data_IF_491920305974
#
_entry.id   IF_491920305974
#
_cell.length_a   1.000
_cell.length_b   1.000
_cell.length_c   1.000
_cell.angle_alpha   90.00
_cell.angle_beta   90.00
_cell.angle_gamma   90.00
#
_symmetry.space_group_name_H-M   'P 1'
#
loop_
_entity.id
_entity.type
_entity.pdbx_description
1 polymer ?
#
# COMPACT_ATOMS: atom_id res chain seq x y z
N UNK A 1 -12.21 -1.19 21.65
CA UNK A 1 -12.51 -1.36 20.38
C UNK A 1 -13.23 -2.50 19.88
N UNK A 2 -14.09 -2.07 19.79
CA UNK A 2 -14.94 -3.63 18.62
C UNK A 2 -14.62 -4.05 17.35
N UNK A 3 -14.56 -5.34 16.94
CA UNK A 3 -14.76 -5.50 15.71
C UNK A 3 -16.06 -4.88 14.50
N UNK A 4 -15.91 -4.07 13.96
CA UNK A 4 -16.86 -3.59 13.49
C UNK A 4 -16.57 -4.04 11.83
N UNK A 5 -16.94 -5.15 11.78
CA UNK A 5 -17.25 -6.26 10.50
C UNK A 5 -18.57 -6.28 10.16
N UNK A 6 -18.93 -5.34 9.27
CA UNK A 6 -20.31 -5.41 8.55
C UNK A 6 -19.13 -4.69 6.84
N UNK A 7 -19.98 -5.94 5.80
CA UNK A 7 -19.22 -5.89 4.42
C UNK A 7 -19.71 -4.76 4.10
N UNK A 8 -20.50 -3.44 4.26
CA UNK A 8 -20.55 -2.17 3.96
C UNK A 8 -19.60 -1.69 4.41
N UNK A 9 -19.02 -1.85 5.89
CA UNK A 9 -18.09 -0.71 6.36
C UNK A 9 -17.16 -1.17 5.11
N UNK A 10 -16.97 -1.99 5.47
CA UNK A 10 -15.74 -2.73 4.65
C UNK A 10 -15.35 -2.05 3.38
N UNK A 11 -16.72 -1.94 2.60
CA UNK A 11 -16.72 -2.08 1.52
C UNK A 11 -16.49 0.23 1.26
N UNK A 12 -17.07 0.67 1.76
CA UNK A 12 -16.55 2.23 2.28
C UNK A 12 -14.82 2.41 2.82
N UNK A 13 -14.69 1.47 3.61
CA UNK A 13 -13.30 1.38 3.88
C UNK A 13 -12.45 1.62 2.65
N UNK A 14 -12.44 0.30 1.92
CA UNK A 14 -11.28 0.11 0.79
C UNK A 14 -12.25 1.59 -0.46
N UNK A 15 -13.33 1.79 -0.41
CA UNK A 15 -13.20 2.67 -1.18
C UNK A 15 -12.55 4.32 -0.95
N UNK A 16 -13.08 4.96 0.20
CA UNK A 16 -11.86 6.07 1.30
C UNK A 16 -10.48 5.41 0.98
N UNK A 17 -9.79 4.76 0.81
CA UNK A 17 -8.15 4.27 0.79
C UNK A 17 -8.38 4.39 -0.79
N UNK A 18 -8.94 3.73 -1.66
CA UNK A 18 -9.05 3.71 -3.01
C UNK A 18 -8.64 4.57 -3.32
N UNK A 19 -9.75 6.30 -3.00
CA UNK A 19 -9.44 7.77 -3.23
C UNK A 19 -8.28 8.28 -2.81
N UNK A 20 -7.59 8.10 -1.43
CA UNK A 20 -6.53 8.60 -1.02
C UNK A 20 -5.09 7.61 -1.85
N UNK A 21 -5.56 6.45 -2.13
CA UNK A 21 -4.00 6.02 -3.16
C UNK A 21 -3.91 6.59 -4.51
N UNK A 22 -5.42 6.80 -5.03
CA UNK A 22 -5.52 7.59 -6.74
C UNK A 22 -5.60 9.06 -6.82
N UNK A 23 -5.91 9.30 -5.53
CA UNK A 23 -6.31 10.92 -5.44
C UNK A 23 -7.59 11.46 -6.25
N UNK A 24 -8.46 10.28 -6.94
CA UNK A 24 -9.63 10.75 -7.87
C UNK A 24 -10.87 10.06 -7.12
N UNK A 25 -11.70 9.94 -7.72
CA UNK A 25 -13.22 9.39 -7.68
C UNK A 25 -13.41 8.61 -8.48
N UNK A 26 -13.10 8.63 -9.90
CA UNK A 26 -12.77 7.81 -10.80
C UNK A 26 -11.95 6.89 -10.66
N UNK A 27 -10.94 6.98 -9.77
CA UNK A 27 -9.26 5.90 -9.64
C UNK A 27 -10.00 4.99 -8.95
N UNK A 28 -10.52 5.52 -7.75
CA UNK A 28 -10.95 5.05 -6.67
C UNK A 28 -12.10 4.21 -7.49
N UNK A 29 -13.17 4.46 -8.12
CA UNK A 29 -14.01 3.06 -8.62
C UNK A 29 -13.96 2.45 -9.13
N UNK A 30 -12.85 2.82 -10.20
CA UNK A 30 -12.28 1.73 -10.85
C UNK A 30 -11.14 0.65 -10.30
N UNK A 31 -10.91 1.07 -8.86
CA UNK A 31 -9.75 0.35 -7.92
C UNK A 31 -10.78 -0.85 -7.35
N UNK A 32 -11.71 -0.22 -6.80
CA UNK A 32 -12.63 -0.61 -6.04
C UNK A 32 -13.18 -2.24 -6.93
N UNK A 33 -14.36 -1.72 -7.89
CA UNK A 33 -14.52 -2.13 -9.04
C UNK A 33 -13.37 -3.78 -9.47
N UNK A 34 -12.12 -3.38 -9.26
CA UNK A 34 -11.03 -4.58 -10.15
C UNK A 34 -10.91 -5.41 -8.89
N UNK A 35 -10.75 -4.75 -7.47
CA UNK A 35 -11.01 -5.43 -6.39
C UNK A 35 -11.75 -6.10 -6.43
N UNK A 36 -13.01 -5.80 -6.66
CA UNK A 36 -14.26 -6.97 -6.15
C UNK A 36 -14.79 -7.60 -7.43
N UNK A 37 -14.05 -7.79 -8.51
CA UNK A 37 -14.38 -8.68 -9.57
C UNK A 37 -13.43 -9.85 -9.26
N UNK A 38 -12.48 -10.04 -8.37
CA UNK A 38 -11.66 -10.85 -8.08
C UNK A 38 -11.70 -11.29 -6.55
N UNK A 39 -12.57 -10.95 -5.82
CA UNK A 39 -13.32 -11.24 -4.68
C UNK A 39 -14.52 -11.99 -3.88
N UNK A 40 -14.56 -12.83 -3.57
CA UNK A 40 -16.31 -13.78 -3.28
C UNK A 40 -16.95 -13.22 -2.33
N UNK A 41 -17.94 -13.58 -2.04
CA UNK A 41 -18.70 -12.89 -0.77
C UNK A 41 -18.26 -13.51 0.72
N UNK A 42 -17.66 -14.77 0.50
CA UNK A 42 -17.15 -15.39 1.91
C UNK A 42 -15.68 -15.08 1.95
N UNK A 43 -14.99 -13.71 0.80
CA UNK A 43 -13.80 -14.00 1.78
C UNK A 43 -13.18 -12.86 2.42
N UNK A 44 -12.23 -13.50 3.16
CA UNK A 44 -12.01 -12.78 4.95
C UNK A 44 -11.54 -11.41 4.18
N UNK A 45 -11.77 -10.40 5.41
CA UNK A 45 -11.51 -9.03 5.01
C UNK A 45 -9.71 -8.89 4.47
N UNK A 46 -8.63 -9.83 5.11
CA UNK A 46 -7.28 -9.26 5.11
C UNK A 46 -7.27 -9.73 3.29
N UNK A 47 -8.02 -10.96 2.94
CA UNK A 47 -7.50 -11.28 1.44
C UNK A 47 -8.08 -10.21 0.32
N UNK A 48 -9.57 -9.54 0.83
CA UNK A 48 -9.85 -8.38 -0.07
C UNK A 48 -8.99 -7.37 0.31
N UNK A 49 -7.94 -6.78 1.26
CA UNK A 49 -7.33 -6.01 1.54
C UNK A 49 -5.80 -6.30 0.36
N UNK A 50 -5.37 -7.51 0.49
CA UNK A 50 -4.12 -8.12 -0.69
C UNK A 50 -4.63 -8.00 -1.80
N UNK A 51 -5.82 -8.84 -2.08
CA UNK A 51 -6.48 -8.18 -3.94
C UNK A 51 -6.21 -6.72 -4.42
N UNK A 52 -6.72 -6.31 -3.13
CA UNK A 52 -6.87 -4.54 -3.14
C UNK A 52 -5.24 -3.76 -4.16
N UNK A 53 -4.27 -4.15 -2.77
CA UNK A 53 -3.09 -4.36 -3.47
C UNK A 53 -2.44 -4.47 -5.15
N UNK A 54 -2.86 -6.01 -5.09
CA UNK A 54 -2.29 -6.35 -6.42
C UNK A 54 -3.29 -5.60 -7.38
N UNK A 55 -4.00 -5.01 -7.25
CA UNK A 55 -5.06 -4.42 -8.38
C UNK A 55 -4.73 -3.00 -8.66
N UNK A 56 -4.00 -2.44 -6.91
CA UNK A 56 -3.58 -1.13 -7.66
C UNK A 56 -1.97 -1.05 -8.25
N UNK A 57 -1.14 -2.05 -8.40
CA UNK A 57 -0.11 -2.20 -8.36
C UNK A 57 -0.33 -2.71 -10.06
N UNK A 58 -1.30 -3.27 -10.64
CA UNK A 58 -1.46 -3.74 -11.85
C UNK A 58 -1.96 -2.74 -12.31
N UNK A 59 -3.01 -1.41 -11.88
CA UNK A 59 -3.91 -0.81 -12.49
C UNK A 59 -2.93 0.88 -12.66
N UNK A 60 -2.35 1.17 -11.55
CA UNK A 60 -1.85 2.68 -11.26
C UNK A 60 0.10 2.57 -11.86
N UNK A 61 1.28 1.49 -11.14
CA UNK A 61 1.89 1.66 -11.03
C UNK A 61 2.54 0.79 -12.25
N UNK A 62 2.05 -0.48 -12.60
CA UNK A 62 2.64 -1.20 -14.07
C UNK A 62 2.70 -0.09 -15.06
N UNK A 63 1.37 0.00 -15.46
CA UNK A 63 0.84 1.16 -16.62
C UNK A 63 1.56 2.40 -16.67
N UNK A 64 2.21 2.39 -15.31
CA UNK A 64 2.83 4.77 -15.69
C UNK A 64 4.60 4.02 -15.44
N UNK A 65 4.88 2.77 -15.77
CA UNK A 65 6.32 2.69 -15.14
C UNK A 65 6.50 2.47 -16.85
N UNK A 66 5.79 1.51 -17.75
CA UNK A 66 5.89 1.30 -19.14
C UNK A 66 5.68 2.48 -19.84
N UNK A 67 5.09 3.65 -19.73
CA UNK A 67 5.41 4.80 -20.34
C UNK A 67 6.58 5.84 -19.74
N UNK A 68 7.38 5.42 -18.95
CA UNK A 68 8.79 6.05 -18.93
C UNK A 68 9.92 5.37 -20.01
N UNK A 69 10.52 6.42 -20.78
CA UNK A 69 11.39 6.36 -21.76
C UNK A 69 12.77 5.27 -21.27
N UNK A 70 12.67 4.21 -21.60
CA UNK A 70 13.58 3.26 -20.75
C UNK A 70 15.42 3.61 -20.94
N UNK A 71 15.87 4.18 -20.00
CA UNK A 71 17.29 4.56 -20.85
C UNK A 71 18.15 3.08 -20.40
N UNK A 72 18.86 3.22 -21.46
CA UNK A 72 19.58 2.19 -21.70
C UNK A 72 20.25 1.11 -20.67
N UNK A 73 20.05 1.83 -19.82
CA UNK A 73 20.52 0.69 -18.46
C UNK A 73 19.52 0.12 -17.66
N UNK A 74 19.43 -1.11 -18.27
CA UNK A 74 18.38 -2.19 -17.43
C UNK A 74 18.20 -2.03 -15.81
N UNK A 75 19.34 -1.73 -14.85
CA UNK A 75 19.39 -1.88 -13.27
C UNK A 75 18.58 -0.74 -12.73
N UNK A 76 18.83 0.59 -13.84
CA UNK A 76 17.92 1.78 -12.99
C UNK A 76 16.49 1.96 -13.11
N UNK A 77 15.80 1.34 -14.28
CA UNK A 77 14.52 1.00 -13.84
C UNK A 77 14.24 0.51 -13.26
N UNK A 78 14.69 -1.11 -12.84
CA UNK A 78 14.41 -1.86 -11.93
C UNK A 78 14.14 -1.19 -10.08
N UNK A 79 15.25 -0.34 -10.08
CA UNK A 79 15.27 0.04 -8.76
C UNK A 79 14.49 1.26 -8.53
N UNK A 80 14.09 2.43 -9.52
CA UNK A 80 12.40 2.63 -9.43
C UNK A 80 11.24 2.18 -9.14
N UNK A 81 11.14 1.38 -9.51
CA UNK A 81 9.87 0.30 -9.88
C UNK A 81 9.88 0.18 -8.04
N UNK A 82 11.16 -0.45 -7.44
CA UNK A 82 10.92 -1.10 -6.13
C UNK A 82 10.92 0.26 -5.35
N UNK A 83 11.37 1.35 -5.38
CA UNK A 83 10.70 3.09 -4.88
C UNK A 83 9.48 3.01 -4.57
N UNK A 84 9.13 2.69 -6.09
CA UNK A 84 7.52 3.83 -6.53
C UNK A 84 6.49 2.31 -5.70
N UNK A 85 6.98 1.17 -5.60
CA UNK A 85 6.31 0.08 -4.92
C UNK A 85 6.02 0.13 -3.46
N UNK A 86 7.65 0.52 -2.92
CA UNK A 86 7.70 0.91 -1.26
C UNK A 86 6.63 1.90 -0.75
N UNK A 87 7.06 3.25 -1.71
CA UNK A 87 6.28 4.31 -1.22
C UNK A 87 4.71 3.89 -1.21
N UNK A 88 4.11 3.12 -2.54
CA UNK A 88 2.99 2.97 -2.08
C UNK A 88 2.74 1.79 -0.96
N UNK A 89 2.94 1.20 -0.89
CA UNK A 89 2.90 0.40 0.01
C UNK A 89 3.37 1.01 1.59
N UNK A 90 3.95 1.77 1.79
CA UNK A 90 4.20 2.62 2.64
C UNK A 90 2.45 3.67 2.93
N UNK A 91 2.50 4.23 2.11
CA UNK A 91 1.21 4.95 2.59
C UNK A 91 -0.11 4.11 2.62
N UNK A 92 -0.23 2.65 1.60
CA UNK A 92 -1.50 1.96 1.84
C UNK A 92 -1.41 1.66 3.45
N UNK A 93 -0.18 0.86 3.68
CA UNK A 93 -0.21 0.81 5.16
C UNK A 93 -0.67 1.73 6.65
N UNK A 94 -0.50 2.84 5.99
CA UNK A 94 -0.97 4.10 6.81
C UNK A 94 -2.55 4.43 7.03
N UNK A 95 -2.84 4.05 5.57
CA UNK A 95 -4.53 4.37 5.76
C UNK A 95 -5.00 2.91 5.97
N UNK A 96 -4.35 1.89 5.86
CA UNK A 96 -5.27 0.61 6.55
C UNK A 96 -5.71 0.50 8.06
N UNK A 97 -4.33 1.42 8.82
CA UNK A 97 -4.50 1.76 9.78
C UNK A 97 -5.28 2.94 10.59
N UNK A 98 -5.47 4.17 9.91
CA UNK A 98 -5.85 4.87 9.99
C UNK A 98 -7.89 5.04 9.63
N UNK A 99 -7.88 4.83 8.45
CA UNK A 99 -9.10 4.22 7.98
C UNK A 99 -10.25 3.48 8.48
N UNK A 100 -9.63 1.68 8.38
CA UNK A 100 -9.76 0.57 8.40
C UNK A 100 -9.82 -0.13 10.34
N UNK A 101 -8.75 0.85 10.99
CA UNK A 101 -8.18 0.46 12.09
C UNK A 101 -7.48 -1.11 12.10
N UNK A 102 -6.77 -1.54 10.81
CA UNK A 102 -6.70 -2.24 10.98
C UNK A 102 -5.03 -2.30 11.73
N UNK A 103 -5.02 -3.74 12.45
CA UNK A 103 -3.37 -3.85 13.24
C UNK A 103 -2.26 -4.18 12.79
N UNK A 104 -1.20 -3.16 12.89
CA UNK A 104 0.18 -3.63 12.34
C UNK A 104 0.35 -5.03 11.84
N UNK A 105 -0.30 -6.19 12.71
CA UNK A 105 0.11 -7.42 12.47
C UNK A 105 -0.70 -8.19 11.00
N UNK A 106 -1.86 -7.17 10.83
CA UNK A 106 -2.86 -7.52 9.64
C UNK A 106 -2.68 -6.92 8.63
N UNK A 107 -1.81 -5.89 8.49
CA UNK A 107 -0.96 -4.92 7.23
C UNK A 107 0.38 -5.59 7.10
N UNK A 108 1.06 -6.34 8.18
CA UNK A 108 2.27 -7.07 7.97
C UNK A 108 1.93 -8.38 6.95
N UNK A 109 0.39 -8.73 6.89
CA UNK A 109 0.00 -10.43 6.06
C UNK A 109 -0.44 -9.29 4.89
N UNK A 110 -0.78 -7.93 4.59
CA UNK A 110 -1.40 -7.78 3.54
C UNK A 110 -0.09 -7.12 2.85
N UNK A 111 0.91 -6.57 2.93
CA UNK A 111 1.93 -5.63 2.48
C UNK A 111 3.01 -7.09 2.35
N UNK A 112 2.74 -8.10 3.17
CA UNK A 112 3.98 -9.36 3.18
C UNK A 112 5.69 -9.06 3.45
N UNK A 113 5.52 -7.55 4.31
CA UNK A 113 7.02 -7.49 5.09
C UNK A 113 6.87 -7.64 6.49
N UNK A 114 7.98 -7.76 7.28
CA UNK A 114 8.59 -8.25 8.63
C UNK A 114 7.31 -6.68 8.96
N UNK A 115 6.54 -7.23 10.58
CA UNK A 115 6.39 -6.14 11.25
C UNK A 115 6.82 -5.27 11.90
N UNK A 116 7.95 -5.33 11.91
CA UNK A 116 9.27 -4.18 12.41
C UNK A 116 8.46 -3.18 11.26
N UNK A 117 9.01 -3.71 10.28
CA UNK A 117 9.00 -2.42 8.97
C UNK A 117 7.54 -1.46 8.76
N UNK A 118 6.26 -2.28 9.15
CA UNK A 118 5.44 -1.88 9.04
C UNK A 118 4.72 -1.34 10.32
N UNK A 119 5.44 -1.07 11.52
CA UNK A 119 5.53 -0.66 12.81
C UNK A 119 6.54 0.88 12.64
N UNK A 120 7.76 1.03 12.08
CA UNK A 120 8.46 1.93 11.97
C UNK A 120 7.52 2.83 10.53
N UNK A 121 6.78 1.88 9.75
CA UNK A 121 6.27 3.02 8.38
C UNK A 121 5.04 3.34 9.27
N UNK A 122 4.16 2.86 10.42
CA UNK A 122 3.18 3.85 10.69
C UNK A 122 3.91 4.88 11.52
N UNK A 123 5.07 4.70 12.61
CA UNK A 123 5.43 6.10 13.04
C UNK A 123 5.78 7.02 12.31
N UNK A 124 7.02 6.47 11.15
CA UNK A 124 7.35 7.98 10.42
C UNK A 124 6.39 8.28 9.40
N UNK A 125 4.91 7.16 9.26
CA UNK A 125 4.15 7.79 7.61
C UNK A 125 2.98 8.60 8.36
N UNK A 126 2.64 8.62 9.79
CA UNK A 126 1.74 9.15 10.72
C UNK A 126 2.26 10.92 10.56
N UNK A 127 3.77 10.89 10.51
CA UNK A 127 4.59 12.57 10.31
C UNK A 127 4.56 13.30 8.78
N UNK A 128 4.06 12.18 8.31
CA UNK A 128 3.79 12.51 6.41
C UNK A 128 2.54 12.71 6.48
N UNK A 129 1.23 12.49 7.11
CA UNK A 129 0.04 12.91 7.22
C UNK A 129 0.17 14.54 7.62
N UNK A 130 1.41 14.55 8.72
CA UNK A 130 1.07 15.87 9.21
C UNK A 130 1.73 17.31 8.69
N UNK A 131 2.90 16.76 7.76
CA UNK A 131 4.00 17.60 6.92
C UNK A 131 3.51 17.53 5.69
N UNK A 132 2.82 16.75 4.75
CA UNK A 132 2.67 16.92 3.56
C UNK A 132 3.93 16.51 2.65
N UNK A 133 5.08 15.78 3.25
CA UNK A 133 6.06 15.18 2.32
C UNK A 133 6.95 14.15 3.14
N UNK A 134 7.02 13.29 1.98
CA UNK A 134 8.25 12.17 2.07
C UNK A 134 9.70 12.34 2.67
N UNK A 135 10.42 12.56 3.70
CA UNK A 135 11.61 12.48 3.47
C UNK A 135 12.14 11.06 3.18
N UNK A 136 13.26 10.53 2.01
CA UNK A 136 13.79 9.75 1.42
C UNK A 136 15.01 8.96 2.63
N UNK A 137 14.91 9.98 3.79
CA UNK A 137 15.83 9.03 4.35
C UNK A 137 14.69 7.72 5.40
N UNK A 138 13.59 8.56 5.65
CA UNK A 138 12.75 7.33 6.13
C UNK A 138 12.69 5.99 5.56
N UNK A 139 12.86 6.04 4.23
CA UNK A 139 12.26 5.03 3.42
C UNK A 139 13.80 4.34 3.20
N UNK A 140 14.85 5.08 3.33
CA UNK A 140 15.97 4.14 3.29
C UNK A 140 16.25 3.50 4.67
N UNK A 141 15.78 4.29 5.70
CA UNK A 141 16.09 3.73 7.35
C UNK A 141 15.38 2.43 6.98
N UNK A 142 14.53 2.06 6.46
CA UNK A 142 13.43 0.81 6.93
C UNK A 142 13.93 -0.38 5.97
N UNK A 143 14.77 -0.09 4.74
CA UNK A 143 15.43 -1.03 3.50
C UNK A 143 16.35 -1.94 3.77
N UNK A 144 17.48 -0.78 4.66
CA UNK A 144 18.55 -1.72 5.07
C UNK A 144 18.87 -2.36 6.61
N UNK A 145 18.80 -3.28 6.85
CA UNK A 145 18.73 -4.47 7.47
C UNK A 145 20.37 -4.37 7.35
N UNK A 146 21.43 -4.62 7.97
CA UNK A 146 22.93 -4.46 7.45
C UNK A 146 23.16 -5.87 8.23
N UNK A 147 23.27 -7.09 7.91
CA UNK A 147 23.42 -8.48 8.46
C UNK A 147 24.85 -8.59 7.57
N UNK A 148 25.37 -8.09 8.56
CA UNK A 148 27.49 -8.65 8.25
C UNK A 148 27.65 -8.75 9.48
N UNK A 149 27.81 -9.74 10.53
CA UNK A 149 28.31 -10.39 11.61
C UNK A 149 28.83 -11.72 11.29
N UNK A 150 30.24 -12.12 10.82
CA UNK A 150 30.88 -12.88 11.16
C UNK A 150 32.48 -12.69 10.10
#
# INVERSE_FOLDING_TARGET
MAMKNTAAELLDDIYNIAYWMTGSTEGASHLVYRTYLKVGLKTPAIEVFKTFRDSYFDSFIHDKIACIPQPSCKPMAHLGEVIIQQEADVKLSVLMSEISGLKPCKIAKVIGVPLDNIRLWLTSGRRWLAEKSISLDALYRAGVSYDWGS
#
